data_IF_727768740553
#
_entry.id   IF_727768740553
#
_cell.length_a   1.000
_cell.length_b   1.000
_cell.length_c   1.000
_cell.angle_alpha   90.00
_cell.angle_beta   90.00
_cell.angle_gamma   90.00
#
_symmetry.space_group_name_H-M   'P 1'
#
loop_
_entity.id
_entity.type
_entity.pdbx_description
1 polymer ?
#
# COMPACT_ATOMS: atom_id res chain seq x y z
N UNK A 1 40.68 4.76 49.66
CA UNK A 1 39.31 3.76 48.97
C UNK A 1 38.04 3.85 48.36
N UNK A 2 38.16 5.16 48.03
CA UNK A 2 37.47 5.96 46.87
C UNK A 2 37.61 5.65 45.18
N UNK A 3 38.68 5.58 44.61
CA UNK A 3 38.44 5.04 42.83
C UNK A 3 37.65 4.05 42.17
N UNK A 4 37.37 3.10 42.93
CA UNK A 4 36.48 1.72 42.89
C UNK A 4 35.13 2.11 42.79
N UNK A 5 34.66 2.96 43.27
CA UNK A 5 33.12 3.32 43.24
C UNK A 5 32.98 3.72 42.16
N UNK A 6 33.60 4.92 42.06
CA UNK A 6 33.81 5.82 40.60
C UNK A 6 33.80 4.63 38.99
N UNK A 7 34.70 4.16 39.32
CA UNK A 7 34.57 3.20 38.38
C UNK A 7 33.49 2.04 38.35
N UNK A 8 32.60 1.88 38.85
CA UNK A 8 31.53 0.92 39.12
C UNK A 8 30.65 1.43 38.51
N UNK A 9 30.65 2.60 39.25
CA UNK A 9 29.16 3.72 38.52
C UNK A 9 29.45 3.81 37.20
N UNK A 10 30.32 4.22 36.06
CA UNK A 10 30.70 4.25 34.68
C UNK A 10 30.28 3.15 33.89
N UNK A 11 30.74 1.98 34.23
CA UNK A 11 30.11 0.88 33.95
C UNK A 11 28.71 0.80 34.16
N UNK A 12 28.27 0.99 34.72
CA UNK A 12 26.61 0.53 34.97
C UNK A 12 26.04 1.84 33.89
N UNK A 13 26.53 3.18 34.26
CA UNK A 13 25.95 4.19 33.09
C UNK A 13 26.30 3.73 31.61
N UNK A 14 27.33 3.32 31.28
CA UNK A 14 27.86 3.02 30.13
C UNK A 14 26.49 1.48 29.85
N UNK A 15 26.38 0.54 30.20
CA UNK A 15 25.72 -0.38 30.22
C UNK A 15 24.03 -0.05 30.33
N UNK A 16 23.93 0.77 30.74
CA UNK A 16 22.89 1.46 30.61
C UNK A 16 22.34 2.11 29.51
N UNK A 17 23.28 2.99 29.14
CA UNK A 17 22.83 3.35 27.98
C UNK A 17 23.31 2.58 26.24
N UNK A 18 24.02 1.63 26.71
CA UNK A 18 23.78 0.66 25.45
C UNK A 18 22.84 -0.07 24.98
N UNK A 19 22.34 -0.67 26.41
CA UNK A 19 20.62 -1.03 26.59
C UNK A 19 19.83 -0.39 25.83
N UNK A 20 19.84 1.08 26.10
CA UNK A 20 18.73 1.91 25.65
C UNK A 20 18.73 2.77 24.42
N UNK A 21 20.06 2.31 23.74
CA UNK A 21 20.31 2.64 21.94
C UNK A 21 20.00 1.38 21.49
N UNK A 22 20.09 0.27 21.60
CA UNK A 22 19.57 -1.08 21.15
C UNK A 22 18.26 -0.88 20.83
N UNK A 23 17.40 -0.47 22.39
CA UNK A 23 15.76 -0.63 22.57
C UNK A 23 15.43 0.44 21.58
N UNK A 24 15.68 1.69 21.29
CA UNK A 24 15.46 2.59 20.56
C UNK A 24 15.66 2.58 18.97
N UNK A 25 16.33 1.37 18.71
CA UNK A 25 16.98 1.64 17.37
C UNK A 25 16.00 -0.02 17.17
N UNK A 26 15.99 -0.85 18.13
CA UNK A 26 14.63 -1.87 17.99
C UNK A 26 13.40 -1.40 17.68
N UNK A 27 12.64 -0.37 18.33
CA UNK A 27 11.57 0.40 18.14
C UNK A 27 11.57 0.93 16.89
N UNK A 28 12.35 2.06 16.67
CA UNK A 28 12.60 1.89 14.54
C UNK A 28 12.11 1.01 14.14
N UNK A 29 12.58 0.10 14.06
CA UNK A 29 12.85 -0.96 13.24
C UNK A 29 11.62 -1.19 12.84
N UNK A 30 10.70 -1.84 14.41
CA UNK A 30 9.62 -2.45 14.50
C UNK A 30 8.48 -1.42 13.95
N UNK A 31 8.87 0.07 13.98
CA UNK A 31 8.14 1.00 13.40
C UNK A 31 7.97 1.29 11.80
N UNK A 32 8.97 0.36 11.34
CA UNK A 32 9.12 0.44 9.99
C UNK A 32 8.84 -0.59 9.48
N UNK A 33 8.99 -1.62 9.77
CA UNK A 33 7.83 -2.35 9.36
C UNK A 33 6.31 -2.67 9.45
N UNK A 34 6.06 -1.91 10.59
CA UNK A 34 4.34 -1.93 10.71
C UNK A 34 4.42 -0.68 9.82
N UNK A 35 4.89 0.25 9.17
CA UNK A 35 4.79 1.15 8.06
C UNK A 35 4.38 0.48 7.04
N UNK A 36 5.20 -0.48 6.46
CA UNK A 36 5.05 -1.39 5.40
C UNK A 36 3.77 -2.60 5.06
N UNK A 37 3.76 -3.05 6.57
CA UNK A 37 3.12 -3.92 6.67
C UNK A 37 1.52 -3.30 6.24
N UNK A 38 0.90 -2.46 6.59
CA UNK A 38 0.03 -1.59 6.36
C UNK A 38 -0.18 -0.38 4.92
N UNK A 39 0.79 -0.43 4.63
CA UNK A 39 1.24 -0.15 3.02
C UNK A 39 0.60 -1.11 2.07
N UNK A 40 0.85 -2.26 2.20
CA UNK A 40 0.75 -3.31 1.51
C UNK A 40 -0.62 -4.23 2.14
N UNK A 41 -0.79 -4.06 3.27
CA UNK A 41 -2.45 -4.40 3.68
C UNK A 41 -3.48 -3.30 2.87
N UNK A 42 -3.14 -2.00 2.81
CA UNK A 42 -3.83 -1.09 2.16
C UNK A 42 -3.87 -1.04 0.80
N UNK A 43 -3.09 -1.37 -0.04
CA UNK A 43 -3.10 -1.83 -1.63
C UNK A 43 -4.03 -2.97 -1.41
N UNK A 44 -3.83 -4.01 -0.77
CA UNK A 44 -4.67 -5.20 -1.09
C UNK A 44 -6.44 -5.25 -0.69
N UNK A 45 -6.45 -3.95 0.31
CA UNK A 45 -7.91 -3.76 0.50
C UNK A 45 -8.21 -2.86 -0.82
N UNK A 46 -7.68 -1.91 -1.21
CA UNK A 46 -7.98 -1.19 -2.49
C UNK A 46 -8.03 -1.83 -3.99
N UNK A 47 -7.30 -2.76 -4.11
CA UNK A 47 -7.39 -4.17 -5.04
C UNK A 47 -9.13 -4.59 -4.84
N UNK A 48 -8.98 -5.31 -3.59
CA UNK A 48 -10.13 -6.14 -3.51
C UNK A 48 -11.67 -5.15 -3.30
N UNK A 49 -11.00 -3.73 -3.18
CA UNK A 49 -12.23 -3.07 -3.69
C UNK A 49 -12.44 -2.57 -5.03
N UNK A 50 -11.57 -2.39 -6.09
CA UNK A 50 -11.53 -2.34 -7.39
C UNK A 50 -12.68 -3.30 -8.23
N UNK A 51 -11.70 -4.68 -7.46
CA UNK A 51 -12.49 -5.71 -7.76
C UNK A 51 -14.10 -6.10 -7.82
N UNK A 52 -14.47 -5.62 -6.56
CA UNK A 52 -15.99 -5.48 -5.98
C UNK A 52 -16.81 -4.47 -7.76
N UNK A 53 -16.37 -3.16 -7.79
CA UNK A 53 -16.96 -2.40 -8.57
C UNK A 53 -16.57 -3.06 -9.58
N UNK A 54 -15.38 -3.91 -10.28
CA UNK A 54 -15.34 -4.58 -11.63
C UNK A 54 -16.75 -5.61 -11.75
N UNK A 55 -16.94 -6.04 -10.96
CA UNK A 55 -17.91 -7.36 -10.34
C UNK A 55 -19.24 -6.78 -10.20
N UNK A 56 -19.37 -5.50 -9.75
CA UNK A 56 -20.81 -5.14 -9.71
C UNK A 56 -21.01 -3.75 -10.68
N UNK A 57 -21.14 -2.81 -10.78
CA UNK A 57 -21.60 -1.52 -11.77
C UNK A 57 -20.93 -1.78 -12.80
N UNK A 58 -19.08 -1.98 -12.53
CA UNK A 58 -18.85 -1.82 -13.54
C UNK A 58 -18.48 -3.59 -13.94
N UNK A 59 -18.91 -4.42 -14.27
CA UNK A 59 -19.28 -6.06 -15.04
C UNK A 59 -18.75 -6.20 -16.30
N UNK A 60 -19.39 -4.97 -17.01
CA UNK A 60 -18.77 -4.73 -18.41
C UNK A 60 -17.26 -4.69 -18.72
N UNK A 61 -16.67 -4.03 -17.92
CA UNK A 61 -15.05 -3.54 -18.12
C UNK A 61 -14.26 -4.70 -17.48
N UNK A 62 -15.11 -5.82 -16.48
CA UNK A 62 -13.86 -7.00 -15.99
C UNK A 62 -13.00 -7.74 -17.16
N UNK A 63 -13.46 -8.10 -17.76
CA UNK A 63 -12.78 -8.62 -18.61
C UNK A 63 -12.06 -8.08 -19.68
N UNK A 64 -11.42 -6.68 -20.11
CA UNK A 64 -11.28 -5.74 -20.39
C UNK A 64 -9.73 -5.10 -19.84
N UNK A 65 -8.40 -4.85 -20.42
CA UNK A 65 -7.80 -4.42 -19.79
C UNK A 65 -7.93 -2.89 -19.87
N UNK A 66 -7.71 -2.36 -18.72
CA UNK A 66 -8.08 -0.55 -18.53
C UNK A 66 -7.04 0.14 -19.42
N UNK A 67 -6.44 -0.36 -20.37
CA UNK A 67 -5.71 0.93 -21.68
C UNK A 67 -7.11 1.06 -22.66
N UNK A 68 -8.24 0.29 -22.29
CA UNK A 68 -9.63 0.33 -23.53
C UNK A 68 -10.28 0.70 -22.54
N UNK A 69 -10.46 1.14 -21.23
CA UNK A 69 -11.56 2.09 -20.75
C UNK A 69 -11.81 3.73 -21.34
N UNK A 70 -12.31 3.74 -22.78
CA UNK A 70 -12.43 4.75 -23.24
C UNK A 70 -13.92 5.01 -22.81
N UNK A 71 -14.23 6.08 -22.39
CA UNK A 71 -15.68 7.26 -22.34
C UNK A 71 -16.41 6.57 -23.37
N UNK A 72 -15.72 6.79 -24.87
CA UNK A 72 -16.19 7.38 -26.06
C UNK A 72 -16.64 5.40 -27.05
N UNK A 73 -15.25 4.81 -26.48
CA UNK A 73 -15.68 3.35 -27.43
C UNK A 73 -15.55 2.36 -26.00
N UNK A 74 -16.73 2.18 -25.07
CA UNK A 74 -17.26 1.31 -24.02
C UNK A 74 -17.94 0.46 -24.99
N UNK A 75 -17.48 -1.22 -24.27
CA UNK A 75 -18.21 -1.92 -25.37
C UNK A 75 -20.20 -1.91 -25.20
N UNK A 76 -20.83 -2.19 -26.07
CA UNK A 76 -22.15 -2.20 -25.84
C UNK A 76 -23.04 -2.58 -24.83
N UNK A 77 -22.26 -3.51 -23.92
CA UNK A 77 -22.65 -3.98 -22.99
C UNK A 77 -22.97 -3.21 -21.99
N UNK A 78 -21.71 -1.81 -21.69
CA UNK A 78 -21.59 -1.10 -20.73
C UNK A 78 -22.67 -0.04 -20.42
N UNK A 79 -23.35 0.38 -19.62
CA UNK A 79 -24.37 1.64 -19.51
C UNK A 79 -23.50 2.81 -20.55
N UNK A 80 -24.53 3.67 -21.00
CA UNK A 80 -23.48 4.93 -21.66
C UNK A 80 -23.50 6.12 -20.61
N UNK A 81 -22.67 6.84 -20.51
CA UNK A 81 -22.31 7.58 -19.61
C UNK A 81 -21.59 7.21 -18.38
N UNK A 82 -20.95 6.03 -18.26
CA UNK A 82 -20.43 5.17 -17.19
C UNK A 82 -19.26 5.89 -16.77
N UNK A 83 -19.19 6.61 -15.54
CA UNK A 83 -18.32 7.47 -15.57
C UNK A 83 -16.93 6.54 -14.82
N UNK A 84 -15.68 6.61 -15.50
CA UNK A 84 -14.53 6.31 -15.35
C UNK A 84 -14.14 6.47 -14.12
N UNK A 85 -13.50 7.64 -13.32
CA UNK A 85 -13.00 8.69 -12.39
C UNK A 85 -13.20 7.41 -11.21
N UNK A 86 -13.88 6.97 -10.95
CA UNK A 86 -14.15 6.09 -9.32
C UNK A 86 -13.22 4.73 -9.77
N UNK A 87 -13.20 4.44 -11.19
CA UNK A 87 -12.18 3.17 -11.00
C UNK A 87 -10.60 3.92 -11.59
N UNK A 88 -10.62 4.64 -11.59
CA UNK A 88 -9.14 5.44 -11.98
C UNK A 88 -8.45 5.76 -10.91
N UNK A 89 -9.42 6.10 -9.64
CA UNK A 89 -8.64 6.81 -8.70
C UNK A 89 -10.05 7.00 -7.66
N UNK A 90 -9.55 6.36 -6.28
CA UNK A 90 -10.29 6.04 -5.04
C UNK A 90 -9.30 6.25 -3.91
N UNK A 91 -10.43 6.65 -2.66
CA UNK A 91 -9.34 6.41 -1.40
C UNK A 91 -9.92 5.01 -0.44
N UNK A 92 -9.01 4.48 0.08
CA UNK A 92 -8.48 3.58 1.35
C UNK A 92 -8.58 4.16 2.22
N UNK A 93 -9.07 3.91 3.40
CA UNK A 93 -8.66 4.51 5.02
C UNK A 93 -8.44 6.31 4.74
N UNK A 94 -8.95 7.11 3.36
CA UNK A 94 -8.41 8.36 3.46
C UNK A 94 -6.94 8.52 2.96
N UNK A 95 -6.61 7.32 2.30
CA UNK A 95 -5.35 7.52 1.59
C UNK A 95 -5.53 7.69 -0.20
N UNK A 96 -5.28 8.49 -0.87
CA UNK A 96 -5.10 8.32 -2.43
C UNK A 96 -4.83 7.30 -2.59
N UNK A 97 -5.73 6.53 -3.65
CA UNK A 97 -5.23 5.13 -4.84
C UNK A 97 -5.29 5.61 -6.25
N UNK A 98 -4.68 5.39 -7.10
CA UNK A 98 -4.51 5.32 -8.75
C UNK A 98 -4.84 3.93 -9.35
N UNK A 99 -4.95 3.63 -9.87
CA UNK A 99 -5.34 2.52 -10.95
C UNK A 99 -3.84 2.94 -12.17
N UNK A 100 -3.03 2.03 -12.13
CA UNK A 100 -1.90 2.18 -13.26
C UNK A 100 -2.45 1.54 -13.96
N UNK A 101 -2.38 0.01 -13.72
CA UNK A 101 -2.90 -0.94 -14.85
C UNK A 101 -3.85 -2.01 -14.16
N UNK A 102 -5.07 -2.20 -15.00
CA UNK A 102 -5.48 -3.79 -15.04
C UNK A 102 -4.89 -4.66 -16.16
N UNK A 103 -5.29 -5.77 -16.09
CA UNK A 103 -5.08 -6.35 -17.31
C UNK A 103 -5.28 -7.96 -16.80
N UNK A 104 -6.67 -8.24 -17.32
CA UNK A 104 -7.21 -9.31 -17.16
C UNK A 104 -7.00 -10.53 -17.99
N UNK A 105 -6.20 -10.24 -19.72
CA UNK A 105 -5.82 -10.92 -20.39
C UNK A 105 -4.30 -12.15 -20.59
N UNK A 106 -3.42 -11.65 -19.55
CA UNK A 106 -2.52 -12.23 -19.15
C UNK A 106 -2.57 -13.41 -18.31
N UNK A 107 -2.24 -14.91 -18.60
CA UNK A 107 -2.19 -16.05 -18.31
C UNK A 107 -2.12 -15.53 -16.61
N UNK A 108 -1.61 -14.91 -15.99
CA UNK A 108 -1.94 -14.15 -14.34
C UNK A 108 -2.60 -12.80 -14.45
N UNK A 109 -3.73 -12.66 -14.31
CA UNK A 109 -4.29 -11.06 -14.32
C UNK A 109 -3.31 -10.30 -13.63
N UNK A 110 -3.06 -8.98 -14.31
CA UNK A 110 -2.28 -8.15 -13.36
C UNK A 110 -2.91 -6.95 -13.14
N UNK A 111 -2.98 -6.63 -11.70
CA UNK A 111 -3.73 -5.14 -10.84
C UNK A 111 -2.30 -4.57 -10.39
N UNK A 112 -1.93 -3.37 -11.03
CA UNK A 112 -1.08 -2.42 -10.56
C UNK A 112 -1.74 -0.95 -9.72
N UNK A 113 -1.68 -0.82 -9.00
CA UNK A 113 -1.65 0.20 -7.72
C UNK A 113 -0.72 0.87 -7.40
N UNK A 114 -0.82 2.37 -7.09
CA UNK A 114 -0.30 3.34 -6.90
C UNK A 114 -1.02 3.95 -5.86
N UNK A 115 -0.46 4.06 -5.02
CA UNK A 115 -0.58 5.15 -3.44
C UNK A 115 -0.33 6.03 -3.89
N UNK A 116 -1.11 7.42 -3.84
CA UNK A 116 -0.39 8.58 -4.48
C UNK A 116 0.18 9.69 -3.16
N UNK A 117 1.65 8.98 -3.33
CA UNK A 117 2.98 9.44 -2.21
C UNK A 117 3.83 8.35 -1.69
N UNK A 118 3.37 7.07 -2.41
CA UNK A 118 4.18 5.62 -1.77
C UNK A 118 4.41 4.94 -3.20
N UNK A 119 5.67 4.60 -3.63
CA UNK A 119 5.80 3.82 -4.90
C UNK A 119 5.11 3.07 -5.21
N UNK A 120 5.12 2.39 -7.13
CA UNK A 120 4.48 1.43 -7.57
C UNK A 120 4.97 0.10 -6.50
N UNK A 121 3.45 -1.03 -6.51
CA UNK A 121 3.74 -2.09 -5.85
C UNK A 121 3.05 -3.12 -6.99
N UNK A 122 3.35 -4.40 -7.23
CA UNK A 122 2.80 -4.98 -8.23
C UNK A 122 2.33 -6.06 -7.20
N UNK A 123 0.96 -6.43 -7.47
CA UNK A 123 -0.25 -7.22 -6.77
C UNK A 123 -0.26 -8.57 -7.63
#
# INVERSE_FOLDING_TARGET
MLPLALAGSLVLLLSSLSLQGMVLQGRQVQALEQRRLRSEDQLASAAQGLLGQLQGPYACLYGLPSSEWHPEALPPACPAGLALEPLRRWSVDGSPVELIRWDPLLVAPELWLQQAGGGLQRG
#
